data_IF_349901052269
#
_entry.id   IF_349901052269
#
_cell.length_a   1.000
_cell.length_b   1.000
_cell.length_c   1.000
_cell.angle_alpha   90.00
_cell.angle_beta   90.00
_cell.angle_gamma   90.00
#
_symmetry.space_group_name_H-M   'P 1'
#
loop_
_entity.id
_entity.type
_entity.pdbx_description
1 polymer ?
#
# COMPACT_ATOMS: atom_id res chain seq x y z
N UNK A 1 -16.08 0.91 21.25
CA UNK A 1 -14.76 1.66 21.45
C UNK A 1 -14.43 2.15 21.15
N UNK A 2 -13.79 2.88 22.65
CA UNK A 2 -13.60 4.65 21.96
C UNK A 2 -12.33 4.37 20.43
N UNK A 3 -13.09 5.59 19.50
CA UNK A 3 -12.17 6.14 18.44
C UNK A 3 -10.93 6.50 19.48
N UNK A 4 -9.98 5.47 19.16
CA UNK A 4 -8.24 5.65 19.44
C UNK A 4 -8.02 6.58 18.59
N UNK A 5 -7.93 7.81 18.59
CA UNK A 5 -7.13 9.08 17.53
C UNK A 5 -6.41 8.15 17.72
N UNK A 6 -5.90 8.43 15.91
CA UNK A 6 -4.76 7.80 15.83
C UNK A 6 -3.60 8.85 15.83
N UNK A 7 -2.30 8.98 16.69
CA UNK A 7 -1.75 9.54 16.46
C UNK A 7 -0.78 10.44 15.76
N UNK A 8 -1.05 11.64 15.24
CA UNK A 8 -0.09 12.34 14.31
C UNK A 8 1.15 12.93 14.80
N UNK A 9 2.69 11.85 14.43
CA UNK A 9 3.39 12.52 14.86
C UNK A 9 3.98 13.44 13.79
N UNK A 10 3.69 13.48 12.93
CA UNK A 10 4.47 14.28 11.82
C UNK A 10 3.58 15.61 11.53
N UNK A 11 3.79 16.76 12.16
CA UNK A 11 2.90 18.09 11.38
C UNK A 11 3.90 19.10 10.50
N UNK A 12 3.05 18.54 8.94
CA UNK A 12 3.81 18.90 7.81
C UNK A 12 3.01 20.59 7.85
N UNK A 13 3.51 21.12 8.07
CA UNK A 13 3.51 22.56 7.37
C UNK A 13 3.04 23.04 6.15
N UNK A 14 1.96 23.06 5.53
CA UNK A 14 1.46 23.22 4.64
C UNK A 14 1.55 24.58 3.82
N UNK A 15 2.44 25.40 3.26
CA UNK A 15 2.35 27.19 3.11
C UNK A 15 1.02 27.56 3.19
N UNK A 16 0.40 28.66 4.04
CA UNK A 16 -0.45 29.45 4.27
C UNK A 16 -1.03 29.55 2.83
N UNK A 17 -0.37 29.76 1.63
CA UNK A 17 -0.54 29.98 -0.10
C UNK A 17 -0.90 29.00 -0.94
N UNK A 18 -1.06 27.28 -0.45
CA UNK A 18 -1.60 26.45 -0.70
C UNK A 18 -2.68 25.42 -0.58
N UNK A 19 -4.11 26.09 -0.96
CA UNK A 19 -4.92 25.46 -0.95
C UNK A 19 -4.90 23.98 -0.93
N UNK A 20 -5.35 23.38 0.26
CA UNK A 20 -5.18 21.75 0.56
C UNK A 20 -6.31 21.19 -0.66
N UNK A 21 -5.69 20.26 -1.28
CA UNK A 21 -6.74 20.01 -2.15
C UNK A 21 -7.51 18.76 -2.14
N UNK A 22 -8.80 18.96 -2.49
CA UNK A 22 -10.16 18.26 -2.10
C UNK A 22 -10.33 17.46 -2.38
N UNK A 23 -10.96 16.15 -1.78
CA UNK A 23 -10.77 14.71 -1.87
C UNK A 23 -11.20 14.35 -3.38
N UNK A 24 -12.59 15.45 -3.87
CA UNK A 24 -13.43 14.82 -5.07
C UNK A 24 -12.14 15.24 -6.36
N UNK A 25 -11.07 16.14 -6.20
CA UNK A 25 -9.85 16.75 -6.95
C UNK A 25 -9.16 15.84 -7.40
N UNK A 26 -8.92 15.34 -5.99
CA UNK A 26 -7.67 14.09 -5.92
C UNK A 26 -8.40 12.21 -6.50
N UNK A 27 -9.46 12.60 -6.27
CA UNK A 27 -10.41 11.39 -6.75
C UNK A 27 -10.37 11.43 -8.31
N UNK A 28 -10.64 12.71 -9.00
CA UNK A 28 -10.48 12.93 -10.48
C UNK A 28 -8.97 12.73 -11.08
N UNK A 29 -8.12 13.31 -10.15
CA UNK A 29 -6.95 13.22 -10.71
C UNK A 29 -6.11 11.70 -10.85
N UNK A 30 -6.79 11.05 -9.57
CA UNK A 30 -6.31 9.32 -9.96
C UNK A 30 -6.92 8.53 -10.93
N UNK A 31 -8.50 8.92 -10.95
CA UNK A 31 -9.20 8.39 -11.99
C UNK A 31 -8.97 8.73 -14.08
N UNK A 32 -8.63 10.06 -13.75
CA UNK A 32 -8.52 10.85 -15.29
C UNK A 32 -7.26 11.09 -16.08
N UNK A 33 -6.47 11.09 -14.73
CA UNK A 33 -4.71 11.69 -14.70
C UNK A 33 -3.86 10.59 -15.74
N UNK A 34 -3.34 10.98 -16.55
CA UNK A 34 -1.76 10.68 -16.85
C UNK A 34 -0.84 9.92 -15.62
N UNK A 35 -0.08 9.44 -15.71
CA UNK A 35 1.20 8.71 -14.86
C UNK A 35 1.63 9.12 -14.14
N UNK A 36 1.95 10.56 -14.40
CA UNK A 36 2.53 11.53 -13.70
C UNK A 36 1.74 12.29 -12.99
N UNK A 37 0.48 12.71 -13.65
CA UNK A 37 -0.35 13.14 -12.17
C UNK A 37 -0.66 12.09 -11.19
N UNK A 38 -1.13 11.06 -12.07
CA UNK A 38 -1.32 10.09 -10.87
C UNK A 38 -0.25 9.98 -9.89
N UNK A 39 0.95 9.93 -10.15
CA UNK A 39 1.74 9.91 -9.31
C UNK A 39 1.88 11.06 -8.00
N UNK A 40 2.08 12.39 -8.90
CA UNK A 40 1.63 13.59 -7.80
C UNK A 40 0.21 13.49 -6.88
N UNK A 41 -0.61 12.99 -7.37
CA UNK A 41 -1.87 12.58 -6.70
C UNK A 41 -2.17 12.32 -5.68
N UNK A 42 -1.31 10.75 -5.78
CA UNK A 42 -0.84 9.35 -4.78
C UNK A 42 0.35 10.05 -3.59
N UNK A 43 1.07 10.73 -4.44
CA UNK A 43 1.90 11.56 -2.84
C UNK A 43 1.41 12.27 -2.13
N UNK A 44 0.26 13.06 -2.69
CA UNK A 44 -0.68 14.20 -1.85
C UNK A 44 -1.64 13.34 -0.73
N UNK A 45 -2.18 12.20 -1.58
CA UNK A 45 -3.35 11.29 -0.73
C UNK A 45 -1.95 10.71 0.18
N UNK A 46 -0.85 9.94 0.43
CA UNK A 46 0.06 9.74 1.49
C UNK A 46 -0.04 10.91 2.29
N UNK A 47 0.53 11.90 2.01
CA UNK A 47 0.56 12.80 2.51
C UNK A 47 -0.56 13.36 3.60
N UNK A 48 -1.60 13.32 2.93
CA UNK A 48 -2.84 13.62 3.95
C UNK A 48 -3.23 12.70 4.88
N UNK A 49 -3.03 11.51 4.46
CA UNK A 49 -3.77 10.03 5.37
C UNK A 49 -2.21 10.17 6.55
N UNK A 50 -1.24 10.50 6.52
CA UNK A 50 -0.56 10.75 7.77
C UNK A 50 -0.18 12.28 8.34
N UNK A 51 -1.03 12.93 7.60
CA UNK A 51 -1.48 14.17 8.35
C UNK A 51 -2.67 14.02 9.57
N UNK A 52 -3.64 12.53 9.25
CA UNK A 52 -4.50 12.41 9.75
C UNK A 52 -5.89 12.04 9.17
N UNK A 53 -5.99 12.80 8.37
CA UNK A 53 -7.26 12.78 7.11
C UNK A 53 -7.32 11.70 7.29
N UNK A 54 -8.70 11.16 7.02
CA UNK A 54 -9.21 10.13 6.86
C UNK A 54 -10.16 10.59 5.36
N UNK A 55 -9.63 9.63 4.14
CA UNK A 55 -10.42 9.37 2.75
C UNK A 55 -10.78 8.39 2.90
N UNK A 56 -11.98 7.94 2.82
CA UNK A 56 -11.74 6.23 2.46
C UNK A 56 -12.04 5.79 1.33
N UNK A 57 -13.05 7.15 0.41
CA UNK A 57 -13.88 7.30 -0.47
C UNK A 57 -12.41 6.93 -2.14
N UNK A 58 -11.00 6.92 -1.35
CA UNK A 58 -10.12 6.81 -2.34
C UNK A 58 -9.57 5.70 -2.48
N UNK A 59 -9.90 5.02 -1.17
CA UNK A 59 -9.11 3.89 -1.75
C UNK A 59 -9.94 2.66 -3.10
N UNK A 60 -11.26 2.41 -3.24
CA UNK A 60 -11.58 1.86 -3.90
C UNK A 60 -10.90 2.62 -5.63
N UNK A 61 -10.84 3.99 -5.70
CA UNK A 61 -10.28 4.44 -6.72
C UNK A 61 -8.96 4.20 -6.93
N UNK A 62 -8.05 4.47 -6.05
CA UNK A 62 -7.03 3.81 -5.85
C UNK A 62 -6.62 2.01 -6.36
N UNK A 63 -7.50 1.86 -5.69
CA UNK A 63 -7.37 -0.30 -6.46
C UNK A 63 -8.04 -0.19 -7.66
N UNK A 64 -9.08 0.75 -8.37
CA UNK A 64 -9.04 0.19 -9.52
C UNK A 64 -8.45 1.78 -11.08
N UNK A 65 -7.99 2.31 -10.77
CA UNK A 65 -7.29 3.30 -11.42
C UNK A 65 -5.78 3.21 -11.54
N UNK A 66 -5.74 2.89 -10.50
CA UNK A 66 -3.42 3.07 -10.02
C UNK A 66 -2.90 2.01 -10.00
N UNK A 67 -3.63 1.25 -8.94
CA UNK A 67 -2.65 0.00 -8.52
C UNK A 67 -2.76 -0.98 -10.21
N UNK A 68 -3.99 -1.15 -11.18
CA UNK A 68 -3.08 -1.70 -12.29
C UNK A 68 -2.30 -1.05 -13.24
N UNK A 69 -1.90 0.00 -12.88
CA UNK A 69 -0.47 0.99 -14.13
C UNK A 69 0.65 -0.05 -13.37
N UNK A 70 1.24 -0.07 -14.39
CA UNK A 70 2.58 -0.93 -14.74
C UNK A 70 3.74 -0.02 -14.09
N UNK A 71 3.56 1.40 -13.88
CA UNK A 71 4.70 2.26 -13.39
C UNK A 71 5.34 1.28 -12.24
N UNK A 72 6.81 1.48 -12.15
CA UNK A 72 7.21 1.37 -11.17
C UNK A 72 7.50 2.25 -9.88
N UNK A 73 7.34 3.17 -10.56
CA UNK A 73 6.95 4.64 -9.42
C UNK A 73 5.63 4.67 -8.78
N UNK A 74 4.63 4.59 -9.68
CA UNK A 74 3.39 4.21 -8.63
C UNK A 74 3.45 2.80 -8.28
N UNK A 75 4.26 1.46 -8.62
CA UNK A 75 4.15 0.26 -7.72
C UNK A 75 5.03 1.24 -6.24
N UNK A 76 5.93 1.75 -6.38
CA UNK A 76 6.33 2.16 -4.43
C UNK A 76 5.66 2.85 -4.00
N UNK A 77 4.94 3.51 -4.72
CA UNK A 77 4.20 4.69 -3.81
C UNK A 77 3.68 3.95 -3.46
N UNK A 78 2.44 2.82 -4.07
CA UNK A 78 1.50 2.17 -3.75
C UNK A 78 1.68 0.89 -2.45
N UNK A 79 2.80 0.98 -2.65
CA UNK A 79 3.55 -0.10 -1.12
C UNK A 79 3.41 0.99 0.16
N UNK A 80 3.98 2.35 -0.09
CA UNK A 80 3.77 3.00 0.87
C UNK A 80 2.14 3.49 1.70
N UNK A 81 1.39 3.41 0.23
CA UNK A 81 -0.19 3.93 0.76
C UNK A 81 -0.50 2.64 1.31
N UNK A 82 -0.35 1.41 1.37
CA UNK A 82 -0.48 0.65 1.69
C UNK A 82 -0.25 0.32 3.12
N UNK A 83 1.10 0.62 4.15
CA UNK A 83 1.23 0.86 4.84
C UNK A 83 0.44 1.64 5.66
N UNK A 84 0.01 2.67 5.22
CA UNK A 84 -0.65 4.01 5.86
C UNK A 84 -2.11 3.66 6.08
N UNK A 85 -2.72 3.28 5.23
CA UNK A 85 -4.36 3.26 5.19
C UNK A 85 -4.98 1.76 6.19
N UNK A 86 -6.01 2.89 6.61
CA UNK A 86 -6.85 2.18 7.75
C UNK A 86 -6.98 0.94 6.98
N UNK A 87 -6.92 -0.29 7.98
CA UNK A 87 -7.26 -2.06 7.33
C UNK A 87 -8.67 -2.63 7.54
N UNK A 88 -9.31 -1.83 9.12
CA UNK A 88 -10.14 -2.19 9.27
C UNK A 88 -11.45 -1.29 9.58
N UNK A 89 -12.57 -1.76 9.07
CA UNK A 89 -14.00 -0.80 9.54
C UNK A 89 -13.70 -0.48 10.85
N UNK A 90 -15.35 0.31 11.24
CA UNK A 90 -15.31 0.70 12.23
C UNK A 90 -15.55 -0.32 13.36
N UNK A 91 -16.13 -1.42 12.91
CA UNK A 91 -16.48 -2.19 13.78
C UNK A 91 -15.25 -3.45 13.67
N UNK A 92 -14.07 -3.41 13.76
CA UNK A 92 -12.80 -3.98 13.54
C UNK A 92 -12.62 -5.14 12.84
N UNK A 93 -14.12 -5.29 11.59
CA UNK A 93 -13.12 -6.00 10.10
C UNK A 93 -12.63 -5.72 9.54
N UNK A 94 -11.92 -6.96 8.76
CA UNK A 94 -11.16 -6.39 7.47
C UNK A 94 -11.67 -5.67 6.68
N UNK A 95 -11.74 -4.23 6.23
CA UNK A 95 -12.05 -4.25 4.81
C UNK A 95 -12.54 -5.05 3.57
N UNK A 96 -13.42 -5.57 2.76
CA UNK A 96 -13.47 -6.44 2.13
C UNK A 96 -12.47 -6.07 0.37
N UNK A 97 -12.25 -4.80 0.78
CA UNK A 97 -11.53 -4.22 -0.60
C UNK A 97 -10.17 -4.90 -1.01
N UNK A 98 -9.53 -5.54 0.53
CA UNK A 98 -8.63 -5.80 0.81
C UNK A 98 -8.12 -6.93 0.16
N UNK A 99 -9.43 -7.61 -0.41
CA UNK A 99 -9.40 -9.23 -1.21
C UNK A 99 -8.59 -8.72 -2.47
N UNK A 100 -9.06 -7.67 -3.12
CA UNK A 100 -8.25 -7.23 -4.56
C UNK A 100 -6.84 -6.78 -4.50
N UNK A 101 -6.36 -6.43 -2.89
CA UNK A 101 -5.20 -5.95 -2.62
C UNK A 101 -4.43 -6.90 -2.57
N UNK A 102 -5.20 -8.49 -1.61
CA UNK A 102 -4.26 -9.60 -1.41
C UNK A 102 -3.61 -10.35 -2.83
N UNK A 103 -4.66 -10.14 -3.97
CA UNK A 103 -4.31 -11.18 -5.40
C UNK A 103 -3.63 -9.93 -6.32
N UNK A 104 -3.36 -8.80 -5.51
CA UNK A 104 -2.42 -7.93 -6.12
C UNK A 104 -0.82 -8.28 -5.66
N UNK A 105 -0.65 -8.67 -4.48
CA UNK A 105 0.49 -9.07 -3.37
C UNK A 105 0.88 -9.94 -3.91
N UNK A 106 0.06 -10.97 -4.13
CA UNK A 106 -0.19 -12.61 -5.28
C UNK A 106 0.75 -12.59 -6.42
N UNK A 107 0.25 -11.39 -7.10
CA UNK A 107 0.93 -11.33 -8.38
C UNK A 107 2.17 -10.44 -8.55
N UNK A 108 2.54 -10.06 -7.59
CA UNK A 108 3.57 -9.03 -7.52
C UNK A 108 4.85 -10.03 -7.19
N UNK A 109 4.40 -10.56 -6.08
CA UNK A 109 5.61 -12.44 -5.37
C UNK A 109 5.93 -12.90 -6.51
N UNK A 110 4.93 -13.13 -7.83
CA UNK A 110 5.62 -13.53 -8.85
C UNK A 110 5.55 -13.40 -9.87
N UNK A 111 6.40 -11.77 -10.11
CA UNK A 111 6.21 -11.01 -11.23
C UNK A 111 7.85 -11.46 -11.44
N UNK A 112 7.99 -11.39 -12.84
CA UNK A 112 9.32 -11.75 -13.59
C UNK A 112 10.26 -10.78 -12.98
N UNK A 113 10.12 -9.24 -12.41
CA UNK A 113 11.14 -8.61 -11.92
C UNK A 113 11.42 -8.77 -10.40
N UNK A 114 12.86 -9.24 -10.05
CA UNK A 114 13.49 -9.47 -9.22
C UNK A 114 12.78 -8.15 -7.95
N UNK A 115 13.27 -7.37 -8.06
CA UNK A 115 13.38 -6.20 -7.21
C UNK A 115 11.35 -5.69 -7.16
N UNK A 116 10.90 -6.19 -7.97
CA UNK A 116 9.44 -6.21 -7.24
C UNK A 116 8.98 -7.07 -6.35
N UNK A 117 9.21 -8.43 -6.36
CA UNK A 117 9.13 -9.44 -6.17
C UNK A 117 9.94 -8.74 -4.70
N UNK A 118 11.45 -8.49 -4.42
CA UNK A 118 12.06 -8.12 -3.30
C UNK A 118 10.95 -6.87 -2.09
N UNK A 119 11.09 -5.63 -3.24
CA UNK A 119 10.30 -4.76 -2.49
C UNK A 119 8.51 -4.80 -1.80
N UNK A 120 7.80 -5.95 -2.45
CA UNK A 120 6.54 -6.62 -2.06
C UNK A 120 6.85 -7.38 -0.54
N UNK A 121 8.07 -8.24 -0.55
CA UNK A 121 8.52 -9.13 0.72
C UNK A 121 9.15 -8.12 1.98
N UNK A 122 9.68 -6.71 1.59
CA UNK A 122 9.91 -6.25 2.50
C UNK A 122 8.77 -5.55 2.99
N UNK A 123 7.73 -4.91 1.97
CA UNK A 123 6.27 -4.73 2.80
C UNK A 123 5.61 -5.43 3.65
N UNK A 124 5.74 -6.75 3.15
CA UNK A 124 4.72 -8.00 3.91
C UNK A 124 5.73 -7.72 5.51
N UNK A 125 6.67 -7.68 5.50
CA UNK A 125 7.39 -7.57 7.22
C UNK A 125 6.52 -6.46 7.75
N UNK A 126 5.73 -5.37 7.40
CA UNK A 126 5.46 -4.49 7.87
C UNK A 126 3.64 -4.55 8.26
N UNK A 127 2.95 -5.46 7.72
CA UNK A 127 2.09 -6.07 7.63
C UNK A 127 1.86 -6.62 8.59
N UNK A 128 0.66 -6.65 9.65
CA UNK A 128 0.08 -6.96 10.77
C UNK A 128 -0.87 -8.42 10.66
N UNK A 129 -1.78 -7.95 9.75
CA UNK A 129 -3.22 -8.22 9.17
C UNK A 129 -2.96 -9.81 9.01
N UNK A 130 -3.07 -11.14 10.09
CA UNK A 130 -2.90 -12.40 9.75
C UNK A 130 -3.97 -12.92 8.38
N UNK A 131 -5.07 -12.36 8.51
CA UNK A 131 -5.99 -12.67 7.29
C UNK A 131 -5.42 -12.50 5.65
N UNK A 132 -4.43 -10.95 5.63
CA UNK A 132 -3.76 -11.08 4.48
C UNK A 132 -2.76 -11.85 3.96
N UNK A 133 -1.74 -12.08 5.55
CA UNK A 133 -0.48 -13.01 5.03
C UNK A 133 -0.86 -13.97 4.85
N UNK A 134 -2.23 -15.35 5.28
CA UNK A 134 -2.15 -16.61 5.15
C UNK A 134 -2.56 -16.98 3.95
N UNK A 135 -3.14 -16.46 3.02
CA UNK A 135 -3.32 -16.21 1.38
C UNK A 135 -1.61 -16.08 0.49
N UNK A 136 -0.90 -15.36 1.17
CA UNK A 136 0.10 -15.19 0.16
C UNK A 136 1.87 -16.35 0.92
N UNK A 137 1.18 -17.00 2.18
CA UNK A 137 2.24 -17.74 2.94
C UNK A 137 2.95 -18.92 1.54
N UNK A 138 2.25 -19.05 0.50
CA UNK A 138 2.60 -19.99 -0.49
C UNK A 138 3.60 -19.43 -1.51
N UNK A 139 3.10 -18.32 -1.61
CA UNK A 139 3.85 -17.10 -2.85
C UNK A 139 5.23 -17.09 -1.87
N UNK A 140 5.22 -16.55 -0.76
CA UNK A 140 6.54 -16.02 0.16
C UNK A 140 7.36 -17.42 0.40
N UNK A 141 6.82 -18.46 0.82
CA UNK A 141 7.54 -20.10 0.46
C UNK A 141 8.39 -20.08 -0.78
N UNK A 142 8.01 -19.97 -2.09
CA UNK A 142 8.39 -19.78 -3.66
C UNK A 142 9.69 -18.90 -3.89
N UNK A 143 9.42 -17.74 -2.76
CA UNK A 143 10.59 -16.76 -3.35
C UNK A 143 11.72 -17.57 -2.53
N UNK A 144 11.54 -18.36 -1.83
CA UNK A 144 13.32 -18.91 -1.08
C UNK A 144 14.08 -19.55 -2.09
N UNK A 145 13.14 -20.34 -2.95
CA UNK A 145 14.02 -21.33 -4.13
C UNK A 145 14.28 -20.11 -5.58
N UNK A 146 13.92 -19.14 -5.15
CA UNK A 146 13.77 -18.11 -6.48
C UNK A 146 15.78 -17.92 -6.77
N UNK A 147 15.82 -17.79 -8.22
CA UNK A 147 17.31 -17.40 -8.42
C UNK A 147 18.18 -16.63 -8.61
N UNK A 148 17.73 -14.97 -8.09
CA UNK A 148 18.02 -14.19 -7.20
C UNK A 148 18.32 -14.10 -5.94
N UNK A 149 19.85 -13.99 -5.50
CA UNK A 149 20.41 -13.85 -3.96
C UNK A 149 18.99 -12.51 -3.69
N UNK A 150 19.05 -11.89 -3.87
CA UNK A 150 18.10 -10.57 -3.75
C UNK A 150 16.90 -11.05 -3.25
N UNK A 151 16.10 -11.71 -3.79
CA UNK A 151 14.69 -12.29 -3.74
C UNK A 151 14.82 -13.40 -2.54
N UNK A 152 15.96 -13.87 -2.27
CA UNK A 152 16.14 -15.14 -0.93
C UNK A 152 16.29 -14.40 0.01
N UNK A 153 17.40 -13.07 -0.14
CA UNK A 153 17.34 -13.04 1.35
C UNK A 153 16.01 -11.66 1.99
N UNK A 154 15.49 -11.29 1.36
CA UNK A 154 14.20 -10.86 1.52
C UNK A 154 13.02 -11.20 1.79
N UNK A 155 12.59 -13.10 1.57
CA UNK A 155 12.40 -14.27 1.71
C UNK A 155 12.37 -14.31 2.82
N UNK A 156 13.13 -15.04 3.10
CA UNK A 156 13.76 -15.52 4.62
C UNK A 156 13.55 -14.68 5.56
N UNK A 157 13.69 -13.07 5.39
CA UNK A 157 13.61 -12.10 6.55
C UNK A 157 11.93 -11.46 6.69
N UNK A 158 10.76 -11.70 5.75
CA UNK A 158 9.77 -12.31 5.71
C UNK A 158 9.19 -13.09 6.51
N UNK A 159 9.62 -14.16 6.16
CA UNK A 159 8.86 -15.46 7.21
C UNK A 159 9.72 -15.47 8.30
N UNK A 160 10.75 -14.73 9.01
CA UNK A 160 11.19 -14.61 10.40
C UNK A 160 10.09 -13.83 10.71
N UNK A 161 10.02 -12.56 10.34
CA UNK A 161 8.90 -11.47 10.56
C UNK A 161 7.80 -12.09 11.07
N UNK A 162 7.49 -12.70 10.01
CA UNK A 162 5.81 -13.37 9.94
C UNK A 162 5.63 -14.18 10.82
N UNK A 163 6.72 -14.97 11.17
CA UNK A 163 6.62 -16.30 12.19
C UNK A 163 6.82 -15.69 13.81
N UNK A 164 7.19 -14.10 13.89
CA UNK A 164 7.79 -14.07 15.62
C UNK A 164 6.12 -12.69 15.53
#
# INVERSE_FOLDING_TARGET
>A
MANTEQGCYTLINIPSDSEPPTEMKLKEDLEKGETKTKIEALKKVVLMILNGEKMPGLLMTVIRFVMPVQDHTIKKLLLIFWEVVPKYSGDGKLLQEFILVCDAYRKDLQHPNEFIRGSTLRFLCKLKEPELLEPLMPAIRACLDHRHSYVRRNAVLAIYTIYR
#
